data_IF_244452470184
#
_entry.id   IF_244452470184
#
_cell.length_a   1.000
_cell.length_b   1.000
_cell.length_c   1.000
_cell.angle_alpha   90.00
_cell.angle_beta   90.00
_cell.angle_gamma   90.00
#
_symmetry.space_group_name_H-M   'P 1'
#
loop_
_entity.id
_entity.type
_entity.pdbx_description
1 polymer ?
#
# COMPACT_ATOMS: atom_id res chain seq x y z
N UNK A 1 7.71 14.80 -0.36
CA UNK A 1 6.77 14.89 -1.66
C UNK A 1 5.39 14.54 -1.46
N UNK A 2 5.11 15.32 -2.82
CA UNK A 2 3.62 15.13 -3.06
C UNK A 2 3.24 14.23 -3.51
N UNK A 3 3.46 13.25 -4.29
CA UNK A 3 3.13 11.99 -4.24
C UNK A 3 4.34 10.74 -4.30
N UNK A 4 4.11 9.67 -3.41
CA UNK A 4 4.66 8.48 -3.63
C UNK A 4 4.08 7.21 -4.19
N UNK A 5 4.49 6.49 -5.32
CA UNK A 5 3.95 5.64 -6.16
C UNK A 5 5.28 4.22 -5.78
N UNK A 6 4.58 3.16 -4.52
CA UNK A 6 5.20 1.97 -4.22
C UNK A 6 4.68 1.30 -5.31
N UNK A 7 5.26 0.76 -6.14
CA UNK A 7 5.53 -0.61 -6.95
C UNK A 7 6.66 -1.64 -7.02
N UNK A 8 6.02 -2.70 -5.84
CA UNK A 8 7.26 -3.62 -5.39
C UNK A 8 6.17 -4.67 -5.95
N UNK A 9 6.76 -5.98 -6.04
CA UNK A 9 6.72 -7.52 -6.29
C UNK A 9 5.75 -7.94 -5.01
N UNK A 10 4.78 -8.79 -5.61
CA UNK A 10 3.81 -9.13 -3.91
C UNK A 10 4.76 -10.00 -3.03
N UNK A 11 4.36 -9.94 -2.07
CA UNK A 11 5.46 -10.08 -0.49
C UNK A 11 5.12 -11.79 -0.32
N UNK A 12 5.91 -12.43 -0.95
CA UNK A 12 6.47 -13.78 -1.18
C UNK A 12 8.11 -13.89 -0.53
N UNK A 13 8.84 -12.85 -0.37
CA UNK A 13 10.10 -13.51 0.46
C UNK A 13 10.09 -12.80 1.32
N UNK A 14 11.01 -13.00 2.15
CA UNK A 14 11.54 -12.27 3.45
C UNK A 14 11.88 -11.24 3.34
N UNK A 15 12.69 -11.10 2.35
CA UNK A 15 13.25 -9.60 2.27
C UNK A 15 12.79 -8.95 1.29
N UNK A 16 11.37 -8.87 1.03
CA UNK A 16 10.43 -8.14 0.29
C UNK A 16 9.71 -7.91 1.21
N UNK A 17 9.29 -8.22 2.59
CA UNK A 17 7.97 -8.24 3.88
C UNK A 17 8.66 -6.89 4.31
N UNK A 18 9.95 -6.81 4.20
CA UNK A 18 10.13 -5.61 5.37
C UNK A 18 9.55 -4.14 4.88
N UNK A 19 9.89 -4.14 3.26
CA UNK A 19 9.02 -3.10 2.77
C UNK A 19 7.67 -3.39 2.94
N UNK A 20 6.91 -4.20 3.19
CA UNK A 20 5.39 -4.13 3.33
C UNK A 20 4.79 -3.86 5.15
N UNK A 21 5.81 -3.49 5.87
CA UNK A 21 5.71 -2.97 7.46
C UNK A 21 5.28 -1.53 7.80
N UNK A 22 4.84 -1.67 9.02
CA UNK A 22 4.34 -0.31 9.36
C UNK A 22 5.57 0.62 9.51
N UNK A 23 6.80 0.20 10.34
CA UNK A 23 8.26 0.76 10.07
C UNK A 23 8.11 1.36 8.82
N UNK A 24 8.47 0.62 7.72
CA UNK A 24 8.49 1.22 6.06
C UNK A 24 7.26 2.33 6.15
N UNK A 25 6.23 1.70 6.31
CA UNK A 25 5.07 2.75 5.73
C UNK A 25 5.12 4.43 6.78
N UNK A 26 5.55 3.91 7.86
CA UNK A 26 5.74 5.32 8.92
C UNK A 26 7.19 6.11 8.05
N UNK A 27 8.05 5.39 7.91
CA UNK A 27 8.99 6.40 6.89
C UNK A 27 8.54 6.77 5.69
N UNK A 28 7.82 6.35 5.26
CA UNK A 28 6.78 6.92 3.87
C UNK A 28 6.27 7.64 4.23
N UNK A 29 5.08 7.95 5.51
CA UNK A 29 4.46 9.03 5.73
C UNK A 29 5.66 10.04 6.16
N UNK A 30 6.64 9.92 6.69
CA UNK A 30 7.47 10.92 7.10
C UNK A 30 8.18 12.07 6.04
N UNK A 31 8.02 11.34 4.56
CA UNK A 31 8.58 11.63 3.43
C UNK A 31 7.74 12.53 3.08
N UNK A 32 6.29 12.51 3.10
CA UNK A 32 5.36 12.53 2.81
C UNK A 32 4.96 13.85 2.67
N UNK A 33 4.30 14.96 1.55
CA UNK A 33 4.29 16.45 1.93
C UNK A 33 2.65 16.08 2.97
N UNK A 34 2.37 17.20 3.90
CA UNK A 34 1.59 17.67 4.94
C UNK A 34 -0.05 17.12 4.06
N UNK A 35 -0.45 16.88 2.68
CA UNK A 35 -0.94 16.82 1.48
C UNK A 35 -1.10 16.56 0.61
N UNK A 36 0.22 15.52 1.01
CA UNK A 36 0.60 14.53 -0.47
C UNK A 36 -0.27 13.17 -0.26
N UNK A 37 -0.24 12.32 -1.34
CA UNK A 37 -1.11 11.05 -1.44
C UNK A 37 0.36 9.85 -1.84
N UNK A 38 0.34 8.76 -1.01
CA UNK A 38 0.94 7.47 -1.48
C UNK A 38 0.14 6.79 -1.81
N UNK A 39 0.49 5.71 -2.97
CA UNK A 39 -0.10 4.95 -3.78
C UNK A 39 0.61 3.36 -3.31
N UNK A 40 0.22 2.16 -3.14
CA UNK A 40 1.03 0.75 -3.14
C UNK A 40 0.12 0.22 -4.07
N UNK A 41 1.03 -0.84 -4.59
CA UNK A 41 0.45 -2.15 -5.01
C UNK A 41 0.57 -2.78 -3.67
N UNK A 42 -1.41 -3.61 -3.51
CA UNK A 42 -1.72 -4.77 -2.62
C UNK A 42 -2.06 -5.48 -3.22
N UNK A 43 -1.49 -6.43 -3.85
CA UNK A 43 -2.06 -8.09 -4.20
C UNK A 43 -2.92 -8.04 -5.28
N UNK A 44 -3.65 -9.51 -5.24
CA UNK A 44 -5.23 -9.67 -5.84
C UNK A 44 -6.18 -9.62 -4.78
N UNK A 45 -7.01 -9.03 -4.82
CA UNK A 45 -8.04 -9.12 -3.62
C UNK A 45 -8.93 -10.45 -3.40
N UNK A 46 -8.75 -11.09 -4.59
CA UNK A 46 -9.42 -12.33 -4.81
C UNK A 46 -7.95 -13.53 -4.40
N UNK A 47 -7.09 -13.43 -5.28
CA UNK A 47 -6.71 -14.39 -5.03
C UNK A 47 -5.62 -14.48 -3.99
N UNK A 48 -5.19 -13.30 -3.67
CA UNK A 48 -4.48 -13.16 -1.75
C UNK A 48 -4.40 -12.17 -1.36
N UNK A 49 -6.00 -12.34 -0.61
CA UNK A 49 -7.07 -11.16 0.08
C UNK A 49 -6.34 -10.71 1.06
N UNK A 50 -5.32 -12.41 1.87
CA UNK A 50 -4.90 -12.09 3.27
C UNK A 50 -4.20 -10.86 3.30
N UNK A 51 -3.28 -10.78 1.84
CA UNK A 51 -2.24 -9.59 1.74
C UNK A 51 -2.98 -8.38 1.48
N UNK A 52 -3.78 -8.30 0.66
CA UNK A 52 -4.43 -7.06 0.48
C UNK A 52 -5.04 -6.72 1.38
N UNK A 53 -5.84 -7.05 2.60
CA UNK A 53 -6.60 -6.71 3.73
C UNK A 53 -5.28 -6.07 4.51
N UNK A 54 -4.59 -7.24 4.86
CA UNK A 54 -2.94 -7.02 5.55
C UNK A 54 -2.07 -5.92 5.20
N UNK A 55 -2.07 -5.64 4.24
CA UNK A 55 -1.57 -4.16 3.54
C UNK A 55 -2.22 -2.88 3.66
N UNK A 56 -2.87 -2.93 4.04
CA UNK A 56 -4.33 -1.86 4.01
C UNK A 56 -4.29 -1.34 5.81
N UNK A 57 -4.06 -2.57 6.36
CA UNK A 57 -4.02 -2.59 7.40
C UNK A 57 -2.96 -2.02 8.77
N UNK A 58 -1.86 -2.21 8.10
CA UNK A 58 -0.31 -1.96 8.22
C UNK A 58 -0.47 0.05 7.54
N UNK A 59 -0.59 0.30 6.87
CA UNK A 59 -0.46 1.37 6.28
C UNK A 59 -1.48 2.33 7.21
N UNK A 60 -2.67 1.85 7.68
CA UNK A 60 -3.13 2.69 8.58
C UNK A 60 -2.48 2.57 9.70
N UNK A 61 -1.70 1.41 10.72
CA UNK A 61 -1.00 1.09 11.96
C UNK A 61 0.07 2.13 12.11
N UNK A 62 0.43 2.54 10.41
CA UNK A 62 1.66 3.59 10.18
C UNK A 62 1.87 4.81 10.10
N UNK A 63 0.21 5.44 10.90
CA UNK A 63 -0.24 6.46 11.41
C UNK A 63 -0.55 7.37 9.68
N UNK A 64 -1.44 6.54 9.02
CA UNK A 64 -2.27 7.56 7.87
C UNK A 64 -3.29 7.33 8.62
N UNK A 65 -3.73 8.65 7.98
CA UNK A 65 -5.28 9.42 8.83
C UNK A 65 -6.88 8.84 7.87
N UNK A 66 -6.25 8.48 6.31
CA UNK A 66 -7.26 8.08 5.49
C UNK A 66 -6.45 7.02 4.25
N UNK A 67 -7.18 6.12 4.51
CA UNK A 67 -6.66 4.60 3.83
C UNK A 67 -7.93 4.14 3.01
N UNK A 68 -7.57 4.04 1.68
CA UNK A 68 -8.61 3.12 1.23
C UNK A 68 -7.73 1.99 0.25
N UNK A 69 -8.59 1.39 -0.14
CA UNK A 69 -7.83 -0.20 -1.16
C UNK A 69 -8.96 0.00 -2.10
N UNK A 70 -8.39 -0.61 -3.11
CA UNK A 70 -9.42 -0.21 -4.87
C UNK A 70 -8.77 -0.81 -5.53
N UNK A 71 -9.63 -1.30 -6.50
CA UNK A 71 -9.23 -2.59 -7.44
C UNK A 71 -9.05 -2.44 -8.98
N UNK A 72 -9.15 -2.98 -10.12
CA UNK A 72 -8.79 -3.43 -11.14
C UNK A 72 -8.83 -4.53 -11.82
N UNK A 73 -9.62 -5.00 -12.49
CA UNK A 73 -8.92 -5.97 -13.40
C UNK A 73 -8.10 -5.54 -14.63
N UNK A 74 -6.84 -6.31 -14.93
CA UNK A 74 -5.36 -6.42 -15.56
C UNK A 74 -6.07 -6.95 -16.38
N UNK A 75 -5.93 -7.63 -17.58
CA UNK A 75 -6.28 -8.16 -18.32
C UNK A 75 -5.27 -10.04 -18.16
N UNK A 76 -3.94 -9.63 -17.62
CA UNK A 76 -2.98 -10.27 -17.87
C UNK A 76 -2.61 -10.71 -16.26
N UNK A 77 -2.85 -10.22 -14.91
CA UNK A 77 -3.12 -10.63 -13.95
C UNK A 77 -4.24 -10.79 -12.97
N UNK A 78 -5.51 -10.70 -13.86
CA UNK A 78 -6.71 -10.56 -12.97
C UNK A 78 -7.21 -9.50 -12.74
N UNK A 79 -8.20 -9.40 -11.40
CA UNK A 79 -8.25 -8.57 -10.22
C UNK A 79 -6.79 -8.27 -9.58
N UNK A 80 -6.32 -7.11 -9.94
CA UNK A 80 -5.19 -6.81 -9.14
C UNK A 80 -5.85 -5.74 -8.23
N UNK A 81 -5.10 -5.44 -7.23
CA UNK A 81 -5.69 -4.22 -5.81
C UNK A 81 -4.41 -3.38 -5.39
N UNK A 82 -4.83 -2.30 -4.84
CA UNK A 82 -3.94 -1.22 -4.18
C UNK A 82 -4.27 -0.34 -3.37
N UNK A 83 -3.72 0.05 -2.54
CA UNK A 83 -3.75 0.69 -0.97
C UNK A 83 -3.69 2.61 -1.50
N UNK A 84 -4.02 3.13 -1.00
CA UNK A 84 -4.22 4.55 -1.78
C UNK A 84 -4.01 4.88 -0.33
N UNK A 85 -3.73 6.38 0.33
CA UNK A 85 -3.32 6.53 1.70
C UNK A 85 -2.78 8.47 1.85
N UNK A 86 -3.44 9.19 2.62
CA UNK A 86 -3.08 10.42 2.65
C UNK A 86 -2.97 10.88 4.37
N UNK A 87 -2.21 11.82 4.54
CA UNK A 87 -1.85 12.36 6.11
C UNK A 87 -3.07 13.00 6.62
N UNK A 88 -3.30 14.29 5.73
CA UNK A 88 -4.69 15.14 5.99
C UNK A 88 -5.46 15.53 4.81
N UNK A 89 -4.59 15.16 3.63
CA UNK A 89 -5.82 15.47 2.81
C UNK A 89 -7.14 14.20 2.09
#
# INVERSE_FOLDING_TARGET
FDTIIIDLPDPNHPDLNKMYSDYFYNHIRQLLAADGAMAVQSTSPYHAKKAFLSIGKTVKAAGFKHVEQYQQNIPSFGQWGWTIATTNG
#
